data_IF_121291060994
#
_entry.id   IF_121291060994
#
_cell.length_a   1.000
_cell.length_b   1.000
_cell.length_c   1.000
_cell.angle_alpha   90.00
_cell.angle_beta   90.00
_cell.angle_gamma   90.00
#
_symmetry.space_group_name_H-M   'P 1'
#
loop_
_entity.id
_entity.type
_entity.pdbx_description
1 polymer ?
#
# COMPACT_ATOMS: atom_id res chain seq x y z
N UNK A 1 10.29 4.62 25.94
CA UNK A 1 8.27 5.10 25.98
C UNK A 1 8.06 2.95 25.75
N UNK A 2 7.20 2.29 26.91
CA UNK A 2 6.50 1.30 26.48
C UNK A 2 5.31 1.47 25.87
N UNK A 3 5.02 0.52 24.99
CA UNK A 3 4.08 0.90 24.20
C UNK A 3 3.50 -0.50 24.97
N UNK A 4 1.75 0.01 25.83
CA UNK A 4 1.08 -0.36 26.30
C UNK A 4 -0.13 -0.65 25.40
N UNK A 5 -0.65 -1.67 24.96
CA UNK A 5 -1.44 -2.17 24.02
C UNK A 5 -1.89 -3.75 23.42
N UNK A 6 -2.60 -4.46 24.24
CA UNK A 6 -3.09 -5.61 23.89
C UNK A 6 -3.46 -5.88 22.60
N UNK A 7 -3.05 -6.49 21.45
CA UNK A 7 -2.71 -6.85 19.99
C UNK A 7 -3.20 -8.10 20.30
N UNK A 8 -4.25 -8.52 20.20
CA UNK A 8 -4.74 -10.22 20.15
C UNK A 8 -4.79 -10.67 18.65
N UNK A 9 -4.47 -11.82 18.56
CA UNK A 9 -4.80 -12.37 17.41
C UNK A 9 -5.70 -13.02 17.74
N UNK A 10 -6.62 -13.51 16.68
CA UNK A 10 -8.07 -13.86 16.52
C UNK A 10 -7.66 -15.28 15.55
N UNK A 11 -7.97 -16.47 15.73
CA UNK A 11 -8.22 -17.40 14.05
C UNK A 11 -9.79 -17.04 13.28
N UNK A 12 -9.88 -16.96 12.28
CA UNK A 12 -11.29 -16.93 11.86
C UNK A 12 -12.52 -18.07 12.66
N UNK A 13 -11.79 -19.00 13.10
CA UNK A 13 -13.28 -20.29 13.61
C UNK A 13 -13.10 -19.32 15.21
N UNK A 14 -12.29 -18.96 16.05
CA UNK A 14 -12.34 -18.04 17.49
C UNK A 14 -13.35 -17.13 17.38
N UNK A 15 -13.28 -16.27 16.19
CA UNK A 15 -14.09 -15.37 15.60
C UNK A 15 -15.63 -15.38 16.04
N UNK A 16 -15.40 -16.44 14.37
CA UNK A 16 -16.97 -17.12 14.69
C UNK A 16 -17.73 -17.56 15.77
N UNK A 17 -17.11 -18.00 16.97
CA UNK A 17 -17.43 -18.88 17.89
C UNK A 17 -18.05 -17.76 18.91
N UNK A 18 -17.02 -16.24 18.67
CA UNK A 18 -17.17 -15.20 20.00
C UNK A 18 -18.52 -14.66 19.23
N UNK A 19 -18.50 -14.34 18.02
CA UNK A 19 -20.06 -13.72 17.61
C UNK A 19 -20.87 -14.89 17.82
N UNK A 20 -20.88 -16.14 17.87
CA UNK A 20 -22.06 -16.73 18.52
C UNK A 20 -22.54 -16.45 19.91
N UNK A 21 -21.34 -16.22 21.03
CA UNK A 21 -21.61 -16.28 22.22
C UNK A 21 -22.08 -14.68 22.40
N UNK A 22 -22.01 -13.62 21.50
CA UNK A 22 -22.69 -12.24 21.55
C UNK A 22 -21.62 -11.43 21.81
N UNK A 23 -20.28 -12.08 21.55
CA UNK A 23 -19.58 -11.03 22.34
C UNK A 23 -18.65 -10.23 21.45
N UNK A 24 -19.62 -10.12 20.37
CA UNK A 24 -19.30 -8.62 19.65
C UNK A 24 -19.79 -7.35 20.29
N UNK A 25 -18.74 -6.47 20.04
CA UNK A 25 -19.16 -5.47 20.68
C UNK A 25 -19.92 -4.44 19.48
N UNK A 26 -20.04 -4.93 18.19
CA UNK A 26 -20.89 -3.69 17.34
C UNK A 26 -22.16 -3.92 17.19
N UNK A 27 -22.94 -2.68 17.39
CA UNK A 27 -24.48 -3.14 16.88
C UNK A 27 -24.71 -3.12 15.47
N UNK A 28 -25.07 -4.32 15.05
CA UNK A 28 -24.61 -4.43 13.41
C UNK A 28 -26.14 -4.08 12.68
N UNK A 29 -27.31 -4.19 13.78
CA UNK A 29 -28.66 -3.83 13.79
C UNK A 29 -28.87 -2.34 13.70
N UNK A 30 -28.57 -1.73 14.34
CA UNK A 30 -28.10 0.00 14.38
C UNK A 30 -27.46 0.20 12.62
N UNK A 31 -26.30 -0.24 12.69
CA UNK A 31 -25.59 -0.23 11.48
C UNK A 31 -26.55 0.36 10.50
N UNK A 32 -27.74 -1.20 10.24
CA UNK A 32 -28.21 -1.64 8.88
C UNK A 32 -28.77 -0.20 8.56
N UNK A 33 -29.61 -0.28 9.65
CA UNK A 33 -31.03 0.86 9.70
C UNK A 33 -30.18 1.95 9.66
N UNK A 34 -29.07 2.58 9.81
CA UNK A 34 -28.66 4.00 9.93
C UNK A 34 -28.73 4.09 8.24
N UNK A 35 -29.55 5.54 7.68
CA UNK A 35 -29.93 5.83 6.48
C UNK A 35 -28.45 7.07 5.82
N UNK A 36 -28.50 6.57 4.81
CA UNK A 36 -27.05 7.68 4.05
C UNK A 36 -27.28 8.35 4.90
N UNK A 37 -28.49 9.51 4.63
CA UNK A 37 -28.36 11.40 5.33
C UNK A 37 -27.42 11.10 6.76
N UNK A 38 -27.53 10.42 7.66
CA UNK A 38 -27.71 10.28 9.24
C UNK A 38 -25.59 9.74 8.98
N UNK A 39 -25.48 9.42 8.18
CA UNK A 39 -24.28 8.60 8.14
C UNK A 39 -23.54 9.79 7.24
N UNK A 40 -23.50 10.54 6.48
CA UNK A 40 -23.32 11.90 6.29
C UNK A 40 -22.78 12.58 7.43
N UNK A 41 -24.29 12.97 7.89
CA UNK A 41 -23.71 13.62 8.97
C UNK A 41 -22.92 13.54 10.42
N UNK A 42 -23.08 11.83 10.41
CA UNK A 42 -22.14 11.45 11.52
C UNK A 42 -20.79 11.34 11.22
N UNK A 43 -20.41 11.40 10.02
CA UNK A 43 -19.01 11.47 9.29
C UNK A 43 -18.78 12.72 9.67
N UNK A 44 -19.31 13.93 8.50
CA UNK A 44 -19.37 15.68 9.06
C UNK A 44 -18.96 15.85 10.33
N UNK A 45 -19.49 15.07 11.19
CA UNK A 45 -19.70 15.95 12.75
C UNK A 45 -18.53 15.33 13.60
N UNK A 46 -17.65 13.97 12.96
CA UNK A 46 -16.42 13.37 13.87
C UNK A 46 -15.75 14.15 14.05
N UNK A 47 -14.82 14.28 14.77
CA UNK A 47 -13.81 15.03 15.18
C UNK A 47 -12.43 14.84 15.10
N UNK A 48 -12.96 13.25 14.50
CA UNK A 48 -11.39 12.31 14.67
C UNK A 48 -11.46 12.51 12.82
N UNK A 49 -12.51 12.85 12.04
CA UNK A 49 -12.18 13.08 10.37
C UNK A 49 -11.62 14.42 10.46
N UNK A 50 -12.36 15.49 11.50
CA UNK A 50 -11.32 16.58 11.09
C UNK A 50 -10.28 16.64 10.76
N UNK A 51 -9.72 16.70 9.71
CA UNK A 51 -8.06 16.97 9.51
C UNK A 51 -7.79 15.48 8.86
N UNK A 52 -8.77 14.32 8.45
CA UNK A 52 -7.86 13.79 7.92
C UNK A 52 -8.27 13.97 6.61
N UNK A 53 -6.68 14.34 5.89
CA UNK A 53 -6.46 14.85 4.64
C UNK A 53 -5.82 13.70 4.24
N UNK A 54 -7.10 12.90 3.01
CA UNK A 54 -7.11 11.77 2.38
C UNK A 54 -5.99 12.34 1.73
N UNK A 55 -4.90 11.56 1.29
CA UNK A 55 -3.63 11.86 1.01
C UNK A 55 -3.92 10.88 0.05
N UNK A 56 -4.89 10.34 -0.71
CA UNK A 56 -5.58 10.05 -2.14
C UNK A 56 -5.25 10.69 -3.70
N UNK A 57 -4.61 11.32 -3.46
CA UNK A 57 -4.28 12.58 -4.47
C UNK A 57 -2.91 11.96 -5.71
N UNK A 58 -2.31 11.01 -4.76
CA UNK A 58 -1.03 10.90 -5.51
C UNK A 58 -1.48 9.41 -5.67
N UNK A 59 -2.41 9.04 -6.64
CA UNK A 59 -2.27 7.96 -7.53
C UNK A 59 -1.02 6.93 -7.27
N UNK A 60 -0.25 7.30 -7.23
CA UNK A 60 0.87 6.31 -7.40
C UNK A 60 0.94 5.58 -6.04
N UNK A 61 0.31 5.33 -5.01
CA UNK A 61 0.48 5.03 -3.55
C UNK A 61 -0.95 4.54 -3.66
N UNK A 62 -1.49 3.56 -4.38
CA UNK A 62 -2.92 2.60 -4.58
C UNK A 62 -1.84 1.44 -4.79
N UNK A 63 -1.30 0.79 -3.57
CA UNK A 63 -1.08 -0.49 -4.46
C UNK A 63 -2.23 -1.45 -3.93
N UNK A 64 -3.05 -2.02 -5.24
CA UNK A 64 -3.85 -2.44 -5.68
C UNK A 64 -3.32 -4.20 -5.29
N UNK A 65 -3.58 -4.51 -3.28
CA UNK A 65 -2.76 -5.83 -3.24
C UNK A 65 -2.15 -5.78 -1.72
N UNK A 66 -1.99 -6.77 -1.40
CA UNK A 66 -0.62 -6.91 0.22
C UNK A 66 0.72 -6.48 -0.56
N UNK A 67 1.25 -5.67 0.10
CA UNK A 67 2.89 -4.97 -0.43
C UNK A 67 3.67 -6.43 -0.14
N UNK A 68 3.85 -6.87 -1.17
CA UNK A 68 5.14 -7.54 -1.20
C UNK A 68 5.94 -7.57 0.06
N UNK A 69 6.41 -8.94 0.23
CA UNK A 69 7.60 -8.43 1.95
C UNK A 69 9.22 -7.91 1.09
N UNK A 70 9.48 -7.13 1.69
CA UNK A 70 10.69 -6.65 1.25
C UNK A 70 11.58 -7.30 1.53
N UNK A 71 12.56 -7.57 0.69
CA UNK A 71 13.87 -8.42 1.18
C UNK A 71 14.67 -7.34 2.26
N UNK A 72 15.10 -7.59 2.74
CA UNK A 72 16.86 -7.28 3.94
C UNK A 72 17.90 -7.37 2.93
N UNK A 73 18.57 -6.94 2.85
CA UNK A 73 19.74 -7.13 1.73
C UNK A 73 20.77 -5.62 2.40
N UNK A 74 22.33 -6.71 2.31
CA UNK A 74 23.56 -5.26 2.53
C UNK A 74 23.53 -4.86 1.30
N UNK A 75 23.52 -3.54 0.65
CA UNK A 75 23.66 -2.89 -0.90
C UNK A 75 24.74 -1.80 -0.18
N UNK A 76 26.36 -1.84 -0.79
CA UNK A 76 27.12 -0.66 -0.99
C UNK A 76 26.60 0.42 -2.11
N UNK A 77 26.03 1.66 -1.79
CA UNK A 77 25.92 2.90 -1.98
C UNK A 77 26.66 3.69 -1.70
N UNK A 78 26.86 5.15 -2.73
CA UNK A 78 27.65 6.20 -2.51
C UNK A 78 27.30 6.95 -1.66
N UNK A 79 27.98 7.54 -0.50
CA UNK A 79 27.45 7.85 0.43
C UNK A 79 26.63 9.24 0.24
N UNK A 80 27.18 10.12 -0.85
CA UNK A 80 26.19 11.18 -1.53
C UNK A 80 25.06 11.07 -1.88
N UNK A 81 24.80 9.95 -2.38
CA UNK A 81 23.32 9.66 -2.75
C UNK A 81 22.22 9.44 -1.51
N UNK A 82 22.96 8.58 -0.86
CA UNK A 82 22.23 8.35 1.17
C UNK A 82 21.96 9.57 1.71
N UNK A 83 23.08 10.54 1.90
CA UNK A 83 22.75 11.64 2.52
C UNK A 83 22.14 12.24 1.78
N UNK A 84 21.69 12.39 0.34
CA UNK A 84 20.68 13.47 -0.23
C UNK A 84 19.58 13.11 0.08
N UNK A 85 19.11 11.59 -0.56
CA UNK A 85 17.67 10.56 0.21
C UNK A 85 17.25 10.95 1.45
N UNK A 86 18.65 11.19 2.61
CA UNK A 86 18.55 11.57 4.31
C UNK A 86 17.84 12.73 4.47
N UNK A 87 17.87 13.54 3.27
CA UNK A 87 17.52 15.14 3.47
C UNK A 87 16.41 15.50 3.60
N UNK A 88 15.79 14.39 2.37
CA UNK A 88 14.20 14.37 1.76
C UNK A 88 13.74 13.53 3.29
N UNK A 89 13.73 13.94 4.39
CA UNK A 89 13.07 13.28 5.68
C UNK A 89 12.92 12.13 5.73
N UNK A 90 11.57 11.28 6.90
CA UNK A 90 11.33 10.31 7.05
C UNK A 90 10.52 9.80 5.95
N UNK A 91 11.10 8.31 6.02
CA UNK A 91 11.17 7.50 4.79
C UNK A 91 12.10 7.43 3.64
N UNK A 92 12.95 7.60 3.68
CA UNK A 92 13.85 8.26 2.46
C UNK A 92 13.96 6.65 1.88
N UNK A 93 14.17 5.92 2.88
CA UNK A 93 14.48 4.51 1.97
C UNK A 93 13.32 4.08 1.02
N UNK A 94 11.83 4.40 1.12
CA UNK A 94 10.99 3.92 0.62
C UNK A 94 11.03 4.89 -0.81
N UNK A 95 11.48 6.20 -0.82
CA UNK A 95 11.54 7.30 -1.77
C UNK A 95 12.93 6.35 -2.41
N UNK A 96 13.82 6.32 -2.01
CA UNK A 96 15.09 5.34 -2.75
C UNK A 96 14.46 4.20 -3.26
N UNK A 97 13.46 3.10 -2.80
CA UNK A 97 13.40 2.04 -3.27
C UNK A 97 12.10 2.27 -4.34
N UNK A 98 11.73 3.54 -4.26
CA UNK A 98 9.95 3.93 -5.51
C UNK A 98 11.10 4.21 -6.53
N UNK A 99 12.78 4.94 -6.95
CA UNK A 99 13.41 5.76 -7.59
C UNK A 99 14.03 4.20 -8.43
N UNK A 100 14.29 3.31 -8.04
CA UNK A 100 15.10 2.20 -7.96
C UNK A 100 13.96 0.95 -8.97
N UNK A 101 12.46 1.18 -7.87
CA UNK A 101 11.50 0.47 -8.99
C UNK A 101 11.12 0.93 -10.23
N UNK A 102 11.39 2.69 -10.72
CA UNK A 102 10.89 3.00 -12.10
C UNK A 102 12.03 2.96 -12.82
N UNK A 103 13.15 3.12 -12.25
CA UNK A 103 14.49 2.27 -13.35
C UNK A 103 14.45 1.15 -13.98
N UNK A 104 13.96 0.14 -13.07
CA UNK A 104 14.19 -1.45 -13.30
C UNK A 104 12.75 -1.48 -14.14
N UNK A 105 11.59 -1.01 -13.85
CA UNK A 105 10.19 -0.89 -14.81
C UNK A 105 10.65 -0.39 -16.49
N UNK A 106 11.32 1.02 -16.23
CA UNK A 106 11.75 1.39 -17.78
C UNK A 106 12.55 0.67 -18.50
N UNK A 107 13.53 0.16 -17.81
CA UNK A 107 14.70 -0.72 -18.48
C UNK A 107 13.97 -2.28 -18.98
N UNK A 108 13.30 -3.02 -18.02
CA UNK A 108 11.99 -3.92 -18.67
C UNK A 108 11.40 -3.64 -19.80
N UNK A 109 10.82 -2.58 -20.02
CA UNK A 109 9.98 -1.63 -21.04
C UNK A 109 10.46 -1.99 -22.69
N UNK A 110 12.12 -1.53 -22.37
CA UNK A 110 13.18 -1.15 -23.50
C UNK A 110 13.60 -2.64 -24.24
N UNK A 111 13.84 -3.21 -23.01
CA UNK A 111 13.94 -4.90 -23.30
C UNK A 111 12.87 -5.74 -24.10
N UNK A 112 11.69 -5.08 -23.50
CA UNK A 112 10.46 -6.05 -23.92
C UNK A 112 10.29 -5.12 -25.28
N UNK A 113 10.39 -4.09 -26.00
CA UNK A 113 10.24 -3.52 -27.30
C UNK A 113 11.33 -3.61 -28.32
N UNK A 114 12.28 -4.27 -27.65
CA UNK A 114 13.90 -4.50 -28.73
C UNK A 114 13.39 -6.14 -28.97
N UNK A 115 12.88 -6.86 -27.99
CA UNK A 115 12.48 -8.37 -28.39
C UNK A 115 11.34 -8.55 -29.24
N UNK A 116 10.70 -7.73 -29.36
CA UNK A 116 9.22 -7.70 -30.44
C UNK A 116 9.73 -6.78 -31.78
N UNK A 117 10.75 -6.21 -31.91
CA UNK A 117 11.32 -6.06 -33.25
C UNK A 117 12.06 -6.77 -33.50
N UNK A 118 13.16 -7.55 -33.00
CA UNK A 118 13.88 -8.95 -33.01
C UNK A 118 13.25 -9.72 -33.92
N UNK A 119 11.63 -9.93 -32.91
CA UNK A 119 10.79 -11.13 -33.53
C UNK A 119 10.05 -10.49 -34.81
N UNK A 120 9.68 -9.69 -35.26
CA UNK A 120 8.98 -8.95 -36.44
C UNK A 120 10.12 -9.25 -37.33
N UNK A 121 11.22 -8.09 -37.24
CA UNK A 121 12.48 -8.56 -38.25
C UNK A 121 12.55 -10.02 -38.56
N UNK A 122 13.00 -11.06 -38.06
CA UNK A 122 13.04 -12.27 -37.95
C UNK A 122 11.71 -12.59 -39.09
N UNK A 123 10.44 -12.45 -38.53
CA UNK A 123 9.43 -12.96 -39.00
C UNK A 123 9.41 -12.27 -40.69
N UNK A 124 10.01 -11.23 -41.00
CA UNK A 124 10.02 -10.54 -42.29
C UNK A 124 10.74 -11.06 -43.12
N UNK A 125 11.73 -11.51 -42.67
CA UNK A 125 12.87 -11.96 -43.28
C UNK A 125 12.98 -13.54 -43.91
N UNK A 126 12.22 -14.16 -43.33
CA UNK A 126 11.96 -15.60 -43.70
C UNK A 126 10.63 -15.70 -44.39
N UNK A 127 10.53 -14.88 -45.59
CA UNK A 127 9.67 -15.33 -47.12
C UNK A 127 10.97 -15.12 -48.37
#
# INVERSE_FOLDING_TARGET
MRKSGTIVSYTAEEIDEMLARGEDQSDYAAADAMTEEELEAAIASDPDEAGLQHNLDNGDNVIMGFPKPKRQMTVRLDGDIIEWFKETGTGYQTRMNAVLRSYVEAQKRQDLELRKRERAETAASGE
#
